data_IF_507001937565
#
_entry.id   IF_507001937565
#
_cell.length_a   1.000
_cell.length_b   1.000
_cell.length_c   1.000
_cell.angle_alpha   90.00
_cell.angle_beta   90.00
_cell.angle_gamma   90.00
#
_symmetry.space_group_name_H-M   'P 1'
#
loop_
_entity.id
_entity.type
_entity.pdbx_description
1 polymer ?
#
# COMPACT_ATOMS: atom_id res chain seq x y z
N UNK A 1 -30.02 -20.84 -29.61
CA UNK A 1 -29.82 -21.09 -28.39
C UNK A 1 -28.40 -20.84 -27.97
N UNK A 2 -27.90 -19.30 -27.10
CA UNK A 2 -26.58 -19.20 -27.30
C UNK A 2 -26.30 -20.18 -25.85
N UNK A 3 -25.33 -20.79 -25.41
CA UNK A 3 -24.71 -21.41 -24.31
C UNK A 3 -24.01 -20.15 -23.57
N UNK A 4 -24.46 -20.20 -22.34
CA UNK A 4 -23.25 -19.48 -21.42
C UNK A 4 -21.93 -19.42 -21.75
N UNK A 5 -21.20 -18.98 -21.92
CA UNK A 5 -19.79 -18.92 -21.45
C UNK A 5 -19.52 -18.75 -20.34
N UNK A 6 -18.78 -20.11 -19.51
CA UNK A 6 -18.72 -19.84 -18.03
C UNK A 6 -17.68 -19.03 -17.97
N UNK A 7 -16.87 -17.67 -17.80
CA UNK A 7 -16.23 -17.59 -17.19
C UNK A 7 -15.89 -17.76 -15.76
N UNK A 8 -14.77 -18.60 -15.96
CA UNK A 8 -14.63 -19.06 -14.28
C UNK A 8 -13.88 -17.75 -14.16
N UNK A 9 -13.72 -17.38 -13.14
CA UNK A 9 -13.00 -16.58 -12.04
C UNK A 9 -11.67 -16.97 -12.32
N UNK A 10 -10.68 -15.96 -12.77
CA UNK A 10 -9.33 -16.22 -12.48
C UNK A 10 -9.11 -16.77 -11.01
N UNK A 11 -8.50 -17.97 -10.41
CA UNK A 11 -8.37 -18.73 -9.44
C UNK A 11 -7.77 -17.80 -8.97
N UNK A 12 -8.31 -17.11 -7.61
CA UNK A 12 -7.50 -16.26 -6.62
C UNK A 12 -6.46 -16.90 -6.65
N UNK A 13 -4.86 -15.78 -6.81
CA UNK A 13 -4.30 -16.31 -6.89
C UNK A 13 -3.44 -17.22 -5.24
N UNK A 14 -2.68 -17.64 -5.08
CA UNK A 14 -2.33 -18.43 -3.63
C UNK A 14 -1.31 -17.68 -3.08
N UNK A 15 -1.53 -16.73 -1.86
CA UNK A 15 -0.70 -15.97 -1.40
C UNK A 15 0.43 -16.91 -1.27
N UNK A 16 1.70 -16.06 -1.89
CA UNK A 16 2.70 -16.37 -2.15
C UNK A 16 3.87 -15.43 -1.05
N UNK A 17 4.21 -15.66 0.49
CA UNK A 17 4.83 -14.67 0.96
C UNK A 17 6.26 -14.73 0.38
N UNK A 18 7.01 -13.11 0.88
CA UNK A 18 8.17 -13.29 0.11
C UNK A 18 9.10 -13.44 1.26
N UNK A 19 8.57 -13.80 2.49
CA UNK A 19 9.92 -14.93 3.08
C UNK A 19 8.68 -15.78 4.35
N UNK A 20 9.57 -16.70 4.79
CA UNK A 20 9.35 -18.13 5.35
C UNK A 20 9.99 -18.02 6.83
N UNK A 21 9.79 -18.53 7.77
CA UNK A 21 10.95 -18.78 8.83
C UNK A 21 10.12 -19.89 9.74
N UNK A 22 10.90 -20.85 9.40
CA UNK A 22 10.58 -22.48 9.98
C UNK A 22 11.66 -22.15 11.22
N UNK A 23 10.97 -22.73 12.25
CA UNK A 23 11.41 -22.37 13.60
C UNK A 23 11.21 -24.26 14.18
N UNK A 24 11.84 -24.23 15.20
CA UNK A 24 11.75 -25.13 16.39
C UNK A 24 12.48 -24.80 17.68
N UNK A 25 12.07 -26.21 18.72
CA UNK A 25 13.14 -26.31 20.17
C UNK A 25 14.06 -26.85 19.29
N UNK A 26 15.45 -26.09 20.23
CA UNK A 26 16.75 -27.02 20.03
C UNK A 26 16.76 -28.07 21.21
N UNK A 27 17.24 -28.38 22.05
CA UNK A 27 18.09 -29.44 22.93
C UNK A 27 19.30 -29.12 23.39
N UNK A 28 19.78 -31.00 24.31
CA UNK A 28 21.10 -30.90 24.72
C UNK A 28 22.10 -30.89 23.20
N UNK A 29 23.14 -29.86 23.86
CA UNK A 29 24.31 -30.17 22.92
C UNK A 29 25.12 -31.47 23.92
N UNK A 30 25.10 -32.35 23.31
CA UNK A 30 25.71 -33.49 24.07
C UNK A 30 27.41 -33.31 24.65
N UNK A 31 28.43 -33.79 25.18
CA UNK A 31 29.27 -33.83 26.02
C UNK A 31 29.98 -34.57 24.27
N UNK A 32 31.88 -34.18 23.76
CA UNK A 32 31.77 -34.82 22.91
C UNK A 32 33.21 -35.19 23.52
N UNK A 33 34.05 -36.09 22.95
CA UNK A 33 33.94 -36.63 21.34
C UNK A 33 33.16 -38.22 21.53
N UNK A 34 32.74 -38.55 20.58
CA UNK A 34 31.83 -39.85 20.50
C UNK A 34 32.86 -41.01 20.34
N UNK A 35 32.37 -42.14 20.85
CA UNK A 35 33.50 -43.44 20.40
C UNK A 35 34.46 -43.13 19.12
N UNK A 36 35.46 -43.23 19.00
CA UNK A 36 35.90 -43.40 17.49
C UNK A 36 36.41 -42.12 16.45
N UNK A 37 35.47 -41.02 17.13
CA UNK A 37 35.51 -39.81 16.53
C UNK A 37 36.02 -38.81 17.45
N UNK A 38 36.24 -37.53 16.50
CA UNK A 38 36.95 -36.48 17.61
C UNK A 38 35.92 -35.20 17.62
N UNK A 39 34.36 -35.91 17.90
CA UNK A 39 33.64 -34.80 17.94
C UNK A 39 32.04 -35.66 18.53
N UNK A 40 31.16 -34.89 18.92
CA UNK A 40 29.78 -35.32 19.15
C UNK A 40 29.38 -34.36 18.26
N UNK A 41 27.92 -34.90 18.12
CA UNK A 41 27.15 -33.81 17.43
C UNK A 41 25.67 -34.27 17.20
N UNK A 42 24.69 -33.14 17.19
CA UNK A 42 23.24 -32.65 17.18
C UNK A 42 23.11 -32.46 16.18
N UNK A 43 21.72 -32.75 15.56
CA UNK A 43 21.13 -32.26 14.56
C UNK A 43 19.59 -32.03 14.94
N UNK A 44 18.83 -30.76 14.00
CA UNK A 44 17.70 -30.66 13.74
C UNK A 44 17.27 -29.98 12.48
N UNK A 45 16.19 -30.33 12.10
CA UNK A 45 16.04 -31.00 10.66
C UNK A 45 14.12 -29.88 10.69
N UNK A 46 14.18 -29.41 9.17
CA UNK A 46 12.98 -29.08 8.89
C UNK A 46 12.99 -29.68 7.32
N UNK A 47 11.72 -29.59 6.31
CA UNK A 47 11.28 -30.40 5.77
C UNK A 47 10.31 -28.95 4.69
N UNK A 48 11.14 -28.68 3.57
CA UNK A 48 10.20 -27.84 3.16
C UNK A 48 9.50 -27.94 1.86
N UNK A 49 8.40 -27.12 1.51
CA UNK A 49 8.02 -27.60 -0.13
C UNK A 49 8.19 -26.65 -0.72
N UNK A 50 8.42 -25.37 -0.84
CA UNK A 50 8.69 -24.39 -1.50
C UNK A 50 9.68 -24.21 -2.57
N UNK A 51 9.18 -24.70 -3.59
CA UNK A 51 9.94 -24.54 -4.74
C UNK A 51 10.90 -23.46 -5.61
N UNK A 52 10.86 -22.13 -4.93
CA UNK A 52 10.87 -21.24 -5.40
C UNK A 52 12.32 -20.73 -4.75
N UNK A 53 13.01 -20.02 -5.70
CA UNK A 53 14.52 -19.45 -5.51
C UNK A 53 14.59 -18.83 -4.24
N UNK A 54 15.14 -19.48 -3.12
CA UNK A 54 15.77 -18.81 -2.17
C UNK A 54 16.73 -17.50 -2.24
N UNK A 55 16.79 -16.21 -1.85
CA UNK A 55 17.97 -15.57 -2.14
C UNK A 55 18.71 -14.79 -1.20
N UNK A 56 18.23 -14.66 -0.13
CA UNK A 56 18.68 -14.24 1.19
C UNK A 56 18.12 -15.56 2.32
N UNK A 57 19.10 -15.56 2.85
CA UNK A 57 19.00 -17.00 4.59
C UNK A 57 19.70 -16.59 5.46
N UNK A 58 18.44 -16.45 6.21
CA UNK A 58 19.29 -16.14 7.77
C UNK A 58 19.10 -17.41 8.62
N UNK A 59 20.08 -17.32 10.11
CA UNK A 59 19.98 -18.75 10.66
C UNK A 59 20.33 -18.19 12.38
N UNK A 60 19.12 -17.91 13.17
CA UNK A 60 18.93 -17.59 14.07
C UNK A 60 19.47 -18.66 14.99
N UNK A 61 20.05 -19.23 16.05
CA UNK A 61 20.60 -19.92 17.03
C UNK A 61 20.64 -19.73 18.74
N UNK A 62 19.48 -20.15 19.36
CA UNK A 62 20.05 -19.68 20.86
C UNK A 62 20.42 -20.56 21.50
N UNK A 63 22.10 -20.07 22.42
CA UNK A 63 23.15 -21.13 23.10
C UNK A 63 23.20 -21.08 24.31
N UNK A 64 22.92 -22.02 25.22
CA UNK A 64 24.18 -22.22 26.04
C UNK A 64 24.80 -22.71 26.47
N UNK A 65 26.41 -22.49 26.06
CA UNK A 65 27.77 -23.05 26.47
C UNK A 65 28.84 -22.54 26.75
N UNK A 66 29.45 -23.28 27.64
CA UNK A 66 30.75 -22.65 28.64
C UNK A 66 31.18 -22.34 27.57
N UNK A 67 31.74 -22.63 26.14
CA UNK A 67 33.07 -22.94 25.74
C UNK A 67 32.97 -23.01 24.31
N UNK A 68 32.86 -21.59 23.37
CA UNK A 68 32.48 -21.44 21.89
C UNK A 68 33.39 -21.89 21.10
N UNK A 69 34.72 -22.22 21.73
CA UNK A 69 35.76 -22.72 20.97
C UNK A 69 35.64 -24.22 20.17
N UNK A 70 34.89 -25.07 21.27
CA UNK A 70 34.73 -26.78 21.13
C UNK A 70 33.42 -26.77 20.14
N UNK A 71 32.89 -25.50 19.30
CA UNK A 71 31.69 -25.85 18.77
C UNK A 71 32.10 -25.47 17.72
N UNK A 72 30.86 -26.71 16.43
CA UNK A 72 31.05 -25.91 15.18
C UNK A 72 29.75 -26.22 14.34
N UNK A 73 29.03 -25.21 14.25
CA UNK A 73 27.71 -25.22 13.48
C UNK A 73 27.63 -24.73 12.10
N UNK A 74 26.92 -25.93 11.63
CA UNK A 74 26.58 -26.06 9.89
C UNK A 74 25.15 -26.03 10.15
N UNK A 75 24.83 -25.14 8.69
CA UNK A 75 23.60 -25.35 8.14
C UNK A 75 23.95 -26.48 7.06
N UNK A 76 23.08 -27.51 6.36
CA UNK A 76 23.09 -28.45 5.67
C UNK A 76 21.61 -28.03 4.91
N UNK A 77 21.29 -27.82 3.43
CA UNK A 77 20.49 -28.43 2.96
C UNK A 77 20.25 -29.20 1.98
N UNK A 78 18.57 -29.32 0.95
CA UNK A 78 18.77 -30.63 0.14
C UNK A 78 19.67 -30.92 -0.87
N UNK A 79 20.41 -29.72 -1.33
CA UNK A 79 21.51 -29.84 -2.30
C UNK A 79 22.96 -30.42 -1.62
N UNK A 80 22.92 -30.61 -0.39
CA UNK A 80 24.32 -30.80 0.36
C UNK A 80 24.40 -32.29 0.03
N UNK A 81 25.70 -32.65 -0.71
CA UNK A 81 26.12 -33.85 -0.84
C UNK A 81 27.24 -34.12 -0.19
N UNK A 82 27.38 -34.96 0.82
CA UNK A 82 28.83 -35.52 1.19
C UNK A 82 29.28 -34.52 1.53
N UNK A 83 28.53 -33.29 2.58
CA UNK A 83 29.11 -32.43 3.08
C UNK A 83 29.03 -30.85 2.50
N UNK A 84 28.81 -30.69 0.65
CA UNK A 84 29.08 -29.63 0.56
C UNK A 84 27.70 -30.01 -0.51
N UNK A 85 27.23 -28.41 -1.23
CA UNK A 85 27.28 -27.34 -0.48
C UNK A 85 27.14 -26.99 1.29
N UNK A 86 27.86 -26.23 2.31
CA UNK A 86 27.47 -26.14 3.32
C UNK A 86 27.34 -24.72 3.80
N UNK A 87 26.79 -24.35 4.74
CA UNK A 87 27.49 -22.65 5.82
C UNK A 87 27.26 -23.05 6.73
N UNK A 88 29.13 -23.01 7.16
CA UNK A 88 29.72 -22.55 8.13
C UNK A 88 29.23 -21.01 9.02
N UNK A 89 28.03 -21.60 10.32
CA UNK A 89 27.86 -20.27 10.98
C UNK A 89 28.62 -20.29 12.01
N UNK A 90 29.37 -21.11 12.71
CA UNK A 90 30.51 -20.73 13.43
C UNK A 90 31.41 -21.81 12.89
N UNK A 91 32.81 -21.60 13.16
CA UNK A 91 33.48 -22.65 13.14
C UNK A 91 34.85 -22.56 13.99
N UNK A 92 34.64 -24.29 14.74
CA UNK A 92 35.69 -24.55 15.83
C UNK A 92 36.70 -23.67 16.01
N UNK A 93 36.52 -23.15 17.24
CA UNK A 93 37.99 -22.34 17.70
C UNK A 93 37.74 -20.59 17.21
N UNK A 94 37.13 -20.45 16.43
CA UNK A 94 36.56 -18.58 15.67
C UNK A 94 36.54 -17.87 16.85
N UNK A 95 36.13 -18.51 18.13
CA UNK A 95 35.48 -18.02 19.36
C UNK A 95 35.92 -18.48 20.20
N UNK A 96 35.85 -17.61 21.26
CA UNK A 96 36.54 -18.38 22.60
C UNK A 96 35.17 -18.46 23.94
N UNK A 97 35.26 -18.88 24.92
CA UNK A 97 34.89 -18.75 25.95
C UNK A 97 33.29 -18.81 25.83
N UNK A 98 32.33 -18.30 26.63
CA UNK A 98 30.62 -18.85 26.89
C UNK A 98 30.23 -17.77 25.72
N UNK A 99 28.87 -18.90 25.52
CA UNK A 99 27.86 -18.21 24.57
C UNK A 99 26.40 -18.45 24.99
N UNK A 100 25.75 -17.41 25.14
CA UNK A 100 24.79 -17.33 26.25
C UNK A 100 24.01 -16.29 25.54
N UNK A 101 22.41 -17.00 24.50
CA UNK A 101 21.73 -16.41 24.11
C UNK A 101 21.60 -16.31 22.74
N UNK A 102 20.61 -15.45 22.22
CA UNK A 102 20.42 -15.79 20.30
C UNK A 102 21.55 -15.10 19.55
N UNK A 103 22.28 -15.94 18.68
CA UNK A 103 22.99 -15.72 18.05
C UNK A 103 22.74 -15.83 16.51
N UNK A 104 22.73 -14.73 15.54
CA UNK A 104 21.86 -14.47 14.13
C UNK A 104 23.44 -14.72 13.48
N UNK A 105 22.74 -15.27 12.63
CA UNK A 105 23.83 -15.44 11.16
C UNK A 105 23.55 -15.37 9.85
N UNK A 106 23.89 -14.18 9.57
CA UNK A 106 23.73 -13.27 7.99
C UNK A 106 25.07 -12.55 7.35
N UNK A 107 25.41 -12.82 5.66
CA UNK A 107 26.10 -12.38 5.46
C UNK A 107 26.03 -11.30 5.45
N UNK A 108 25.00 -10.23 5.46
CA UNK A 108 24.62 -8.70 5.50
C UNK A 108 25.15 -8.29 6.37
N UNK A 109 25.30 -9.28 7.66
CA UNK A 109 25.54 -8.57 9.21
C UNK A 109 27.31 -8.02 9.12
N UNK A 110 27.02 -6.87 9.99
CA UNK A 110 28.25 -6.20 9.73
C UNK A 110 29.59 -6.64 10.74
N UNK A 111 29.25 -7.76 11.69
CA UNK A 111 30.20 -7.97 12.36
C UNK A 111 30.54 -9.67 12.25
N UNK A 112 32.05 -10.17 12.45
CA UNK A 112 32.50 -11.60 13.29
C UNK A 112 32.27 -12.01 14.80
N UNK A 113 31.64 -12.73 14.14
CA UNK A 113 31.99 -13.89 15.67
C UNK A 113 33.13 -14.04 16.21
N UNK A 114 33.63 -13.44 16.95
CA UNK A 114 35.41 -13.99 17.27
C UNK A 114 35.88 -13.17 18.81
N UNK A 115 36.99 -13.58 19.06
CA UNK A 115 37.35 -13.05 20.45
C UNK A 115 36.52 -13.88 21.43
N UNK A 116 36.76 -13.70 22.61
CA UNK A 116 36.21 -13.91 24.14
C UNK A 116 35.38 -13.72 24.49
N UNK A 117 34.19 -14.78 24.93
CA UNK A 117 32.83 -14.42 25.70
C UNK A 117 31.79 -13.56 24.62
N UNK A 118 31.88 -13.82 23.12
CA UNK A 118 31.15 -13.10 22.61
C UNK A 118 30.02 -12.28 22.55
N UNK A 119 29.01 -11.37 22.97
CA UNK A 119 27.64 -11.60 23.42
C UNK A 119 27.06 -11.76 22.11
N UNK A 120 25.25 -12.44 22.95
CA UNK A 120 24.69 -12.49 21.95
C UNK A 120 24.06 -11.37 20.77
N UNK A 121 23.85 -11.64 19.60
CA UNK A 121 23.47 -10.34 18.86
C UNK A 121 23.87 -11.04 16.75
N UNK A 122 24.09 -10.37 16.07
CA UNK A 122 24.13 -10.67 14.54
C UNK A 122 25.42 -10.56 14.14
N UNK A 123 25.66 -11.44 13.34
CA UNK A 123 27.17 -12.19 12.75
C UNK A 123 27.06 -12.84 11.65
N UNK A 124 28.43 -12.42 10.68
CA UNK A 124 28.33 -12.71 9.26
C UNK A 124 29.29 -14.50 10.26
N UNK A 125 28.21 -15.42 9.11
CA UNK A 125 28.61 -16.72 8.93
C UNK A 125 30.71 -16.94 8.60
N UNK A 126 30.77 -18.10 8.92
CA UNK A 126 32.35 -18.62 8.98
C UNK A 126 32.32 -18.32 7.16
N UNK A 127 31.35 -19.31 6.21
CA UNK A 127 31.32 -19.29 5.38
C UNK A 127 29.80 -18.45 4.85
N UNK A 128 29.77 -17.69 4.06
CA UNK A 128 28.85 -16.74 3.48
C UNK A 128 27.18 -17.71 3.14
N UNK A 129 26.40 -17.45 3.43
CA UNK A 129 24.81 -18.13 3.08
C UNK A 129 24.31 -18.13 1.73
N UNK A 130 25.09 -17.31 0.73
CA UNK A 130 24.76 -16.72 -0.48
C UNK A 130 25.46 -18.42 -1.16
N UNK A 131 26.08 -19.14 -0.56
CA UNK A 131 26.43 -20.86 -0.71
C UNK A 131 25.18 -21.41 -1.04
N UNK A 132 24.17 -21.07 -0.64
CA UNK A 132 22.92 -22.06 -0.36
C UNK A 132 21.79 -21.31 -1.08
N UNK A 133 21.69 -19.89 -1.13
CA UNK A 133 20.23 -19.75 -2.10
C UNK A 133 20.73 -19.90 -3.76
N UNK A 134 20.23 -21.19 -3.82
CA UNK A 134 19.81 -21.62 -5.15
C UNK A 134 18.39 -22.81 -5.42
N UNK A 135 18.00 -22.66 -6.21
CA UNK A 135 17.10 -23.54 -6.30
C UNK A 135 16.94 -24.98 -6.89
N UNK A 136 15.97 -26.12 -6.37
CA UNK A 136 14.67 -25.45 -5.31
C UNK A 136 15.47 -25.79 -4.07
N UNK A 137 14.37 -25.30 -3.39
CA UNK A 137 14.14 -25.06 -2.09
C UNK A 137 13.78 -26.66 -1.04
N UNK A 138 13.03 -26.93 -2.17
CA UNK A 138 12.29 -28.23 -1.44
C UNK A 138 12.86 -29.45 -0.91
N UNK A 139 12.54 -29.59 0.25
CA UNK A 139 13.59 -30.91 1.17
C UNK A 139 14.32 -30.33 2.67
N UNK A 140 15.01 -31.64 2.80
CA UNK A 140 15.38 -31.45 4.02
C UNK A 140 16.64 -30.89 4.11
N UNK A 141 16.39 -29.60 5.09
CA UNK A 141 17.20 -28.19 5.55
C UNK A 141 17.83 -29.02 7.28
N UNK A 142 18.91 -29.17 7.69
CA UNK A 142 19.01 -29.25 8.96
C UNK A 142 20.18 -28.14 9.69
N UNK A 143 20.53 -28.28 11.35
CA UNK A 143 21.49 -27.31 11.76
C UNK A 143 21.73 -28.35 12.39
N UNK A 144 23.29 -28.65 12.49
CA UNK A 144 24.24 -29.33 12.66
C UNK A 144 25.57 -28.74 13.57
N UNK A 145 25.30 -29.08 15.08
CA UNK A 145 25.94 -28.69 16.21
C UNK A 145 26.98 -29.71 16.46
N UNK A 146 27.78 -29.65 16.43
CA UNK A 146 28.94 -30.55 16.87
C UNK A 146 30.02 -29.53 17.91
N UNK A 147 30.23 -30.78 18.53
CA UNK A 147 31.12 -30.49 20.16
C UNK A 147 32.14 -31.26 20.34
N UNK A 148 33.20 -30.25 20.22
CA UNK A 148 34.78 -30.88 20.03
C UNK A 148 35.20 -31.38 21.89
N UNK A 149 34.13 -30.65 22.76
CA UNK A 149 34.84 -30.69 23.97
C UNK A 149 34.10 -31.56 24.74
N UNK A 150 34.39 -31.79 26.06
CA UNK A 150 33.76 -32.29 27.42
C UNK A 150 32.24 -31.65 28.01
N UNK A 151 32.31 -30.57 27.57
CA UNK A 151 31.34 -29.59 28.07
C UNK A 151 29.99 -29.82 27.77
N UNK A 152 28.67 -30.13 28.30
CA UNK A 152 27.46 -29.72 27.72
C UNK A 152 26.91 -28.61 27.49
N UNK A 153 25.74 -28.52 26.86
CA UNK A 153 25.14 -27.06 26.94
C UNK A 153 24.12 -27.48 26.04
N UNK A 154 23.63 -26.45 25.54
CA UNK A 154 21.89 -26.54 25.35
C UNK A 154 21.82 -25.65 23.75
N UNK A 155 20.76 -26.16 22.96
CA UNK A 155 19.93 -24.97 21.83
C UNK A 155 18.53 -24.80 22.28
N UNK A 156 18.56 -23.65 22.61
CA UNK A 156 17.19 -23.63 23.46
C UNK A 156 16.36 -23.58 22.28
N UNK A 157 16.40 -22.49 21.28
CA UNK A 157 15.53 -22.55 19.80
C UNK A 157 16.65 -22.04 18.64
N UNK A 158 16.13 -22.62 17.75
CA UNK A 158 16.53 -22.04 16.32
C UNK A 158 15.55 -21.92 15.25
N UNK A 159 15.84 -21.30 13.89
CA UNK A 159 15.05 -20.68 13.32
C UNK A 159 16.19 -20.48 12.07
N UNK A 160 15.67 -20.76 10.57
CA UNK A 160 15.91 -20.40 9.23
C UNK A 160 15.13 -19.14 8.80
N UNK A 161 15.13 -18.69 8.32
CA UNK A 161 14.19 -17.46 7.58
C UNK A 161 14.91 -17.58 6.05
N UNK A 162 13.89 -17.85 4.84
CA UNK A 162 14.56 -18.13 3.44
C UNK A 162 13.40 -16.75 3.21
N UNK A 163 14.21 -15.80 2.03
CA UNK A 163 14.08 -14.82 1.09
C UNK A 163 13.98 -15.39 -0.07
N UNK A 164 12.89 -15.43 -0.59
CA UNK A 164 12.18 -15.97 -1.72
C UNK A 164 12.55 -14.94 -2.89
N UNK A 165 12.94 -14.91 -4.48
CA UNK A 165 12.90 -14.25 -5.10
C UNK A 165 11.86 -13.82 -6.21
N UNK A 166 10.86 -14.69 -5.62
CA UNK A 166 9.20 -14.32 -6.16
C UNK A 166 8.75 -14.14 -5.08
N UNK A 167 7.51 -13.53 -4.92
CA UNK A 167 6.59 -13.51 -3.95
C UNK A 167 5.03 -12.80 -4.46
N UNK A 168 4.11 -12.87 -4.38
CA UNK A 168 3.09 -11.99 -4.12
C UNK A 168 2.26 -12.51 -2.80
N UNK A 169 2.38 -11.46 -2.03
CA UNK A 169 1.87 -10.94 -0.57
C UNK A 169 0.77 -11.24 -0.18
N UNK A 170 -0.54 -10.82 -1.07
CA UNK A 170 -1.91 -9.93 -1.35
C UNK A 170 -2.46 -11.00 -1.77
N UNK A 171 -1.84 -11.59 -2.96
CA UNK A 171 -2.20 -12.85 -3.74
C UNK A 171 -3.27 -12.40 -4.93
N UNK A 172 -2.95 -11.09 -5.50
CA UNK A 172 -3.51 -10.80 -6.90
C UNK A 172 -3.23 -11.21 -7.92
N UNK A 173 -2.02 -11.52 -7.94
CA UNK A 173 -1.65 -12.75 -9.54
C UNK A 173 0.06 -11.83 -10.29
N UNK A 174 0.06 -10.59 -9.13
CA UNK A 174 1.00 -9.70 -10.20
C UNK A 174 2.77 -10.01 -8.33
N UNK A 175 3.60 -9.90 -8.90
CA UNK A 175 4.61 -10.46 -8.31
C UNK A 175 5.39 -9.11 -8.38
N UNK A 176 4.97 -8.63 -6.15
CA UNK A 176 5.45 -7.51 -5.65
C UNK A 176 6.41 -6.84 -6.31
N UNK A 177 7.51 -7.36 -7.03
CA UNK A 177 8.54 -6.26 -7.56
C UNK A 177 8.42 -4.99 -8.93
N UNK A 178 6.54 -5.90 -9.35
CA UNK A 178 5.90 -4.91 -10.44
C UNK A 178 4.94 -4.52 -9.73
N UNK A 179 4.30 -4.58 -8.90
CA UNK A 179 2.59 -4.36 -8.17
C UNK A 179 3.20 -3.31 -7.88
N UNK A 180 2.27 -2.19 -8.49
CA UNK A 180 2.17 -1.03 -7.86
C UNK A 180 1.27 -0.75 -6.20
N UNK A 181 0.44 -1.83 -5.51
CA UNK A 181 -0.03 -2.34 -4.57
C UNK A 181 0.53 -3.13 -3.92
N UNK A 182 1.73 -3.51 -3.63
CA UNK A 182 2.22 -5.35 -3.09
C UNK A 182 1.82 -5.73 -1.61
N UNK A 183 0.69 -4.99 -0.66
CA UNK A 183 -0.34 -5.25 -0.07
C UNK A 183 -1.93 -5.09 0.15
N UNK A 184 -1.97 -4.34 -1.38
CA UNK A 184 -2.97 -4.46 -1.14
C UNK A 184 -3.93 -5.06 -2.84
N UNK A 185 -4.77 -6.03 -2.91
CA UNK A 185 -5.17 -6.86 -4.24
C UNK A 185 -5.50 -5.92 -4.73
N UNK A 186 -4.85 -5.88 -6.22
CA UNK A 186 -5.00 -4.65 -7.22
C UNK A 186 -4.83 -5.25 -8.58
N UNK A 187 -4.96 -6.50 -8.72
CA UNK A 187 -4.90 -6.95 -10.13
C UNK A 187 -4.99 -6.20 -11.68
N UNK A 188 -5.83 -5.20 -11.84
CA UNK A 188 -5.87 -4.33 -12.87
C UNK A 188 -4.47 -3.36 -12.64
N UNK A 189 -3.55 -3.03 -11.81
CA UNK A 189 -2.36 -2.13 -11.83
C UNK A 189 -2.68 -1.36 -12.24
N UNK A 190 -4.00 -0.23 -12.33
CA UNK A 190 -4.56 0.99 -12.08
C UNK A 190 -3.97 1.69 -11.67
N UNK A 191 -3.24 2.84 -12.35
CA UNK A 191 -2.61 3.98 -11.20
C UNK A 191 -2.65 5.46 -12.41
N UNK A 192 -3.93 6.00 -12.25
CA UNK A 192 -4.05 6.96 -12.89
C UNK A 192 -3.56 8.51 -13.28
N UNK A 193 -2.78 8.60 -11.92
CA UNK A 193 -1.81 9.60 -12.16
C UNK A 193 -0.65 9.37 -12.36
N UNK A 194 0.14 8.19 -12.18
CA UNK A 194 1.14 7.68 -12.91
C UNK A 194 2.12 7.91 -12.29
N UNK A 195 1.93 7.94 -10.55
CA UNK A 195 3.41 7.90 -9.70
C UNK A 195 3.68 6.95 -9.28
N UNK A 196 3.21 5.90 -9.66
CA UNK A 196 4.14 4.57 -9.35
C UNK A 196 3.36 3.57 -8.24
N UNK A 197 2.39 4.20 -7.62
CA UNK A 197 1.11 3.63 -6.48
C UNK A 197 0.08 3.61 -7.11
N UNK A 198 -0.69 2.42 -7.46
CA UNK A 198 -2.00 1.62 -7.46
C UNK A 198 -2.88 2.40 -6.68
N UNK A 199 -4.00 2.96 -7.82
CA UNK A 199 -5.27 3.24 -7.22
C UNK A 199 -6.10 2.77 -6.09
N UNK A 200 -5.45 1.64 -5.71
CA UNK A 200 -5.80 0.89 -4.66
C UNK A 200 -5.35 0.77 -3.58
N UNK A 201 -4.08 1.74 -3.26
CA UNK A 201 -3.24 1.65 -2.62
C UNK A 201 -2.81 3.35 -2.04
N UNK A 202 -3.47 4.10 -2.97
CA UNK A 202 -2.96 5.51 -3.46
C UNK A 202 -4.09 6.26 -2.35
N UNK A 203 -3.62 7.09 -1.84
CA UNK A 203 -4.33 8.75 -1.33
C UNK A 203 -4.81 9.36 -1.90
N UNK A 204 -4.39 9.83 -2.77
CA UNK A 204 -4.75 10.44 -4.37
C UNK A 204 -4.95 10.41 -5.41
N UNK A 205 -5.72 9.59 -5.88
CA UNK A 205 -5.36 8.70 -7.10
C UNK A 205 -5.93 9.44 -8.38
N UNK A 206 -5.81 11.09 -8.34
CA UNK A 206 -5.95 11.89 -9.61
C UNK A 206 -4.70 12.55 -9.41
N UNK A 207 -3.30 12.48 -8.27
CA UNK A 207 -2.51 13.43 -8.30
C UNK A 207 -2.78 14.67 -8.26
N UNK A 208 -3.75 15.41 -7.83
CA UNK A 208 -4.15 16.67 -8.11
C UNK A 208 -3.43 18.01 -6.33
N UNK A 209 -3.36 16.86 -5.39
CA UNK A 209 -3.25 17.91 -4.51
C UNK A 209 -4.02 17.43 -2.99
N UNK A 210 -5.48 16.93 -3.40
CA UNK A 210 -6.28 16.78 -2.49
C UNK A 210 -6.22 15.04 -2.17
N UNK A 211 -6.21 14.86 -1.04
CA UNK A 211 -6.73 13.52 -0.90
C UNK A 211 -7.79 13.01 -1.16
N UNK A 212 -8.15 11.78 -1.43
CA UNK A 212 -9.40 11.12 -1.74
C UNK A 212 -10.67 11.13 -0.66
N UNK A 213 -10.18 11.37 0.39
CA UNK A 213 -11.29 11.80 1.72
C UNK A 213 -11.57 13.04 1.48
N UNK A 214 -10.53 13.90 1.24
CA UNK A 214 -11.26 15.06 1.13
C UNK A 214 -11.61 15.79 -0.45
N UNK A 215 -11.64 14.98 -1.17
CA UNK A 215 -11.34 15.20 -2.35
C UNK A 215 -13.01 14.83 -3.09
N UNK A 216 -13.40 16.21 -3.43
CA UNK A 216 -14.99 16.41 -4.11
C UNK A 216 -15.35 15.47 -5.81
N UNK A 217 -13.87 14.95 -5.93
CA UNK A 217 -13.75 14.26 -7.56
C UNK A 217 -12.12 13.10 -7.30
N UNK A 218 -12.56 12.02 -7.02
CA UNK A 218 -10.97 11.67 -6.36
C UNK A 218 -10.61 10.87 -8.13
N UNK A 219 -11.24 10.84 -8.99
CA UNK A 219 -11.29 10.41 -10.19
C UNK A 219 -10.66 11.33 -11.00
N UNK A 220 -10.52 12.88 -10.84
CA UNK A 220 -10.69 13.68 -12.16
C UNK A 220 -9.28 14.85 -11.40
N UNK A 221 -8.62 15.11 -11.76
CA UNK A 221 -7.37 15.88 -11.44
C UNK A 221 -7.63 17.58 -12.01
N UNK A 222 -8.10 18.02 -10.47
CA UNK A 222 -8.48 19.40 -10.32
C UNK A 222 -7.44 20.05 -9.63
N UNK A 223 -6.81 20.88 -10.10
CA UNK A 223 -5.83 21.71 -8.68
C UNK A 223 -7.06 23.09 -8.11
N UNK A 224 -7.89 22.90 -7.48
CA UNK A 224 -8.93 23.44 -6.63
C UNK A 224 -9.19 23.06 -5.36
N UNK A 225 -9.48 23.67 -4.61
CA UNK A 225 -9.36 23.61 -3.10
C UNK A 225 -10.47 22.22 -3.28
N UNK A 226 -11.29 22.13 -3.80
CA UNK A 226 -12.44 21.20 -3.77
C UNK A 226 -12.31 19.58 -4.29
N UNK A 227 -10.48 19.97 -5.02
CA UNK A 227 -10.43 18.07 -5.89
C UNK A 227 -11.22 18.63 -7.09
N UNK A 228 -12.21 19.02 -7.36
CA UNK A 228 -12.94 19.15 -9.02
C UNK A 228 -13.05 20.19 -9.87
N UNK A 229 -13.05 19.97 -11.52
CA UNK A 229 -12.84 20.78 -12.05
C UNK A 229 -13.85 21.89 -11.91
N UNK A 230 -13.48 23.29 -11.82
CA UNK A 230 -13.98 24.61 -12.08
C UNK A 230 -15.58 24.33 -13.38
N UNK A 231 -16.89 24.36 -13.28
CA UNK A 231 -17.54 24.38 -14.33
C UNK A 231 -18.26 25.72 -14.05
N UNK A 232 -17.77 26.38 -15.72
CA UNK A 232 -18.47 27.71 -15.62
C UNK A 232 -19.87 27.98 -15.89
N UNK A 233 -20.17 28.70 -15.32
CA UNK A 233 -21.82 28.72 -15.90
C UNK A 233 -22.53 30.38 -15.85
N UNK A 234 -23.17 30.36 -16.39
CA UNK A 234 -23.64 32.17 -16.70
C UNK A 234 -25.38 32.19 -16.40
N UNK A 235 -25.83 33.21 -15.60
CA UNK A 235 -26.94 33.23 -15.74
C UNK A 235 -27.12 34.41 -16.06
N UNK A 236 -28.59 34.28 -16.79
CA UNK A 236 -29.42 35.73 -17.71
C UNK A 236 -30.75 35.70 -16.65
N UNK A 237 -30.99 37.05 -17.14
CA UNK A 237 -32.73 37.33 -16.56
C UNK A 237 -33.02 37.85 -17.46
N UNK A 238 -34.25 37.74 -18.08
CA UNK A 238 -35.10 38.30 -19.51
C UNK A 238 -36.32 38.88 -18.82
N UNK A 239 -36.78 40.06 -18.97
CA UNK A 239 -38.30 40.59 -18.99
C UNK A 239 -39.12 40.50 -19.97
N UNK A 240 -40.30 39.80 -19.55
CA UNK A 240 -40.95 39.25 -20.82
C UNK A 240 -42.12 40.01 -20.62
N UNK A 241 -41.95 41.39 -21.75
CA UNK A 241 -42.90 42.70 -21.63
C UNK A 241 -44.18 42.43 -22.33
N UNK A 242 -44.48 40.85 -22.59
CA UNK A 242 -46.18 40.63 -23.07
C UNK A 242 -47.08 39.70 -22.01
N UNK A 243 -46.31 39.21 -21.00
CA UNK A 243 -46.82 38.74 -19.51
C UNK A 243 -46.28 39.51 -18.34
N UNK A 244 -45.37 40.13 -18.59
CA UNK A 244 -45.08 40.59 -17.23
C UNK A 244 -44.28 40.16 -16.42
N UNK A 245 -43.57 38.97 -17.23
CA UNK A 245 -42.77 37.42 -16.30
C UNK A 245 -41.45 37.88 -16.60
N UNK A 246 -40.68 37.59 -15.50
CA UNK A 246 -39.23 37.64 -15.30
C UNK A 246 -38.68 35.71 -16.03
N UNK A 247 -37.60 35.43 -16.92
CA UNK A 247 -37.18 34.51 -16.62
C UNK A 247 -35.78 34.23 -16.69
N UNK A 248 -35.48 33.62 -15.44
CA UNK A 248 -33.87 33.23 -15.16
C UNK A 248 -33.88 31.88 -15.84
N UNK A 249 -32.57 31.61 -16.55
CA UNK A 249 -31.70 31.44 -16.76
C UNK A 249 -30.25 30.77 -16.53
N UNK A 250 -30.23 29.56 -15.93
CA UNK A 250 -28.88 29.15 -15.69
C UNK A 250 -28.37 28.38 -16.82
N UNK A 251 -27.22 27.84 -17.64
CA UNK A 251 -26.29 27.97 -18.12
C UNK A 251 -24.73 27.32 -17.57
N UNK A 252 -24.37 25.97 -17.86
CA UNK A 252 -23.18 25.68 -18.22
C UNK A 252 -23.43 24.18 -18.70
N UNK A 253 -21.43 23.77 -19.33
CA UNK A 253 -21.86 22.74 -19.97
C UNK A 253 -22.00 21.39 -19.08
N UNK A 254 -21.88 21.64 -17.85
CA UNK A 254 -22.20 20.71 -17.00
C UNK A 254 -23.54 20.62 -16.62
N UNK A 255 -24.49 19.43 -16.80
CA UNK A 255 -26.03 19.94 -17.15
C UNK A 255 -26.37 19.80 -15.07
N UNK A 256 -25.72 19.55 -14.18
CA UNK A 256 -25.65 19.61 -12.99
C UNK A 256 -25.49 20.63 -12.49
N UNK A 257 -24.47 22.02 -13.04
CA UNK A 257 -24.18 23.13 -12.49
C UNK A 257 -25.02 24.12 -13.22
N UNK A 258 -26.46 23.89 -13.57
CA UNK A 258 -27.36 24.35 -14.53
C UNK A 258 -28.84 23.85 -13.42
N UNK A 259 -28.82 22.29 -13.25
CA UNK A 259 -29.77 21.85 -12.78
C UNK A 259 -30.17 22.47 -11.40
N UNK A 260 -31.48 22.69 -10.93
CA UNK A 260 -31.65 22.83 -9.35
C UNK A 260 -30.99 24.04 -9.04
N UNK A 261 -30.11 25.09 -9.68
CA UNK A 261 -29.40 26.22 -9.12
C UNK A 261 -30.02 27.05 -8.25
N UNK A 262 -29.31 27.30 -7.32
CA UNK A 262 -30.01 28.39 -6.51
C UNK A 262 -29.64 29.59 -6.90
N UNK A 263 -30.57 30.63 -6.79
CA UNK A 263 -30.60 31.83 -7.77
C UNK A 263 -31.08 33.14 -6.84
N UNK A 264 -30.14 34.20 -6.52
CA UNK A 264 -31.38 35.48 -5.52
C UNK A 264 -31.46 36.84 -7.06
N UNK A 265 -32.24 37.18 -6.37
CA UNK A 265 -32.67 38.29 -6.99
C UNK A 265 -32.55 39.27 -6.55
N UNK A 266 -32.13 40.17 -6.51
CA UNK A 266 -31.96 41.49 -6.33
C UNK A 266 -32.70 42.56 -7.00
N UNK A 267 -32.36 43.86 -5.95
CA UNK A 267 -32.79 45.12 -6.75
C UNK A 267 -31.68 45.65 -6.55
N UNK A 268 -31.30 47.00 -7.97
CA UNK A 268 -30.50 47.83 -7.47
C UNK A 268 -30.72 48.92 -6.63
N UNK A 269 -30.08 49.27 -5.88
CA UNK A 269 -30.63 50.65 -4.97
C UNK A 269 -29.16 51.75 -4.68
N UNK A 270 -29.31 52.29 -4.40
CA UNK A 270 -28.66 54.09 -4.20
C UNK A 270 -28.16 53.41 -2.56
N UNK A 271 -26.89 52.52 -2.58
CA UNK A 271 -26.12 52.42 -1.40
C UNK A 271 -26.50 50.43 -1.54
N UNK A 272 -26.49 49.84 -0.23
CA UNK A 272 -26.74 48.17 -0.37
C UNK A 272 -27.95 47.85 -1.17
N UNK A 273 -27.45 46.44 -2.20
CA UNK A 273 -28.58 46.09 -3.26
C UNK A 273 -29.79 45.39 -2.18
N UNK A 274 -30.91 45.33 -2.52
CA UNK A 274 -31.78 44.39 -1.59
C UNK A 274 -32.54 43.49 -2.26
N UNK A 275 -31.98 41.98 -1.93
CA UNK A 275 -32.73 40.72 -2.10
C UNK A 275 -34.41 41.14 -2.23
N UNK A 276 -34.65 40.60 -3.47
CA UNK A 276 -36.06 40.12 -3.54
C UNK A 276 -36.68 39.19 -3.09
N UNK A 277 -36.07 37.95 -3.99
CA UNK A 277 -36.59 36.60 -3.52
C UNK A 277 -35.35 35.83 -3.96
N UNK A 278 -35.22 34.24 -3.43
CA UNK A 278 -34.62 33.17 -3.45
C UNK A 278 -35.16 32.38 -4.64
N UNK A 279 -34.40 31.74 -5.19
CA UNK A 279 -35.51 30.95 -6.16
C UNK A 279 -34.22 29.58 -6.77
N UNK A 280 -35.21 28.16 -6.90
CA UNK A 280 -34.41 27.27 -6.99
C UNK A 280 -34.86 27.02 -8.85
N UNK A 281 -33.63 27.06 -9.66
CA UNK A 281 -34.20 26.51 -11.40
C UNK A 281 -34.68 25.37 -11.16
N UNK A 282 -35.27 25.03 -12.43
CA UNK A 282 -35.74 23.62 -12.64
C UNK A 282 -34.47 22.35 -12.98
N UNK A 283 -34.61 21.26 -13.14
CA UNK A 283 -33.78 20.30 -13.88
C UNK A 283 -32.74 20.87 -14.84
N UNK A 284 -33.76 21.86 -15.91
CA UNK A 284 -32.95 21.91 -16.94
C UNK A 284 -32.28 23.76 -16.76
N UNK A 285 -32.39 24.38 -15.66
CA UNK A 285 -31.93 25.65 -15.54
C UNK A 285 -32.65 26.66 -15.91
N UNK A 286 -33.89 26.71 -16.05
CA UNK A 286 -34.87 27.60 -16.29
C UNK A 286 -35.75 27.69 -14.69
N UNK A 287 -36.41 29.27 -14.57
CA UNK A 287 -37.34 29.50 -13.45
C UNK A 287 -37.95 30.66 -14.37
N UNK A 288 -39.46 30.93 -14.73
CA UNK A 288 -40.08 31.89 -14.54
C UNK A 288 -40.74 32.17 -12.99
N UNK A 289 -41.27 33.39 -13.12
CA UNK A 289 -41.51 34.34 -11.99
C UNK A 289 -42.33 35.40 -12.09
N UNK A 290 -43.23 36.30 -11.53
CA UNK A 290 -43.87 37.28 -11.88
C UNK A 290 -42.98 38.54 -11.81
N UNK A 291 -42.82 39.60 -12.58
CA UNK A 291 -42.18 40.73 -12.38
C UNK A 291 -42.39 41.50 -11.22
N UNK A 292 -41.49 41.88 -10.49
CA UNK A 292 -41.53 42.61 -9.32
C UNK A 292 -42.18 44.17 -9.79
N UNK A 293 -43.75 44.45 -8.58
CA UNK A 293 -44.26 45.47 -9.33
C UNK A 293 -43.45 47.05 -9.13
N UNK A 294 -42.26 46.70 -8.54
CA UNK A 294 -41.80 47.78 -8.11
C UNK A 294 -40.89 48.54 -9.54
N UNK A 295 -40.80 49.07 -10.27
CA UNK A 295 -39.98 49.42 -11.35
C UNK A 295 -38.29 49.68 -11.13
N UNK A 296 -37.96 49.23 -11.52
CA UNK A 296 -35.86 49.27 -10.84
C UNK A 296 -35.15 48.84 -12.16
N UNK A 297 -33.83 48.24 -11.93
CA UNK A 297 -32.75 47.49 -12.06
C UNK A 297 -32.88 46.12 -11.19
N UNK A 298 -32.73 45.02 -11.85
CA UNK A 298 -32.91 43.89 -11.59
C UNK A 298 -31.95 42.84 -11.84
N UNK A 299 -30.70 42.47 -11.06
CA UNK A 299 -29.45 41.13 -11.45
C UNK A 299 -30.31 40.14 -10.81
N UNK A 300 -29.57 38.62 -11.37
CA UNK A 300 -29.66 37.57 -10.30
C UNK A 300 -28.60 37.21 -9.80
N UNK A 301 -27.50 36.68 -8.72
CA UNK A 301 -26.45 36.09 -8.58
C UNK A 301 -27.37 34.71 -8.44
N UNK A 302 -26.08 33.31 -8.87
CA UNK A 302 -25.99 31.93 -8.83
C UNK A 302 -25.09 31.47 -7.55
N UNK A 303 -25.87 31.22 -6.78
CA UNK A 303 -25.01 31.08 -5.27
C UNK A 303 -23.86 29.74 -5.69
N UNK A 304 -22.64 29.73 -5.73
CA UNK A 304 -21.72 28.59 -5.28
C UNK A 304 -22.43 27.32 -4.97
N UNK A 305 -21.79 26.54 -5.96
CA UNK A 305 -22.80 24.86 -5.59
C UNK A 305 -21.86 23.60 -6.03
N UNK A 306 -22.04 22.68 -5.76
CA UNK A 306 -20.82 21.50 -5.92
C UNK A 306 -21.66 20.00 -6.33
N UNK A 307 -21.15 19.55 -7.41
CA UNK A 307 -21.59 18.26 -7.75
C UNK A 307 -20.44 16.95 -7.66
N UNK A 308 -21.10 16.62 -6.84
CA UNK A 308 -20.02 15.34 -6.21
C UNK A 308 -19.72 14.84 -7.34
N UNK A 309 -18.43 14.20 -7.43
CA UNK A 309 -17.79 13.63 -8.94
C UNK A 309 -17.91 14.17 -10.14
N UNK A 310 -18.48 15.27 -10.27
CA UNK A 310 -18.56 16.03 -11.64
C UNK A 310 -17.95 17.31 -11.71
N UNK A 311 -17.95 18.80 -10.65
CA UNK A 311 -17.53 19.70 -10.92
C UNK A 311 -17.92 20.52 -9.99
N UNK A 312 -17.16 21.60 -9.56
CA UNK A 312 -17.52 22.68 -8.87
C UNK A 312 -18.00 23.82 -9.42
N UNK A 313 -19.06 24.40 -9.53
CA UNK A 313 -20.45 25.31 -9.81
C UNK A 313 -20.11 27.20 -9.13
N UNK A 314 -19.31 27.85 -9.68
CA UNK A 314 -18.25 28.52 -9.13
C UNK A 314 -20.09 29.60 -8.93
N UNK A 315 -19.61 30.78 -8.61
CA UNK A 315 -20.78 31.79 -8.62
C UNK A 315 -20.69 32.37 -9.34
N UNK A 316 -22.35 33.07 -10.19
CA UNK A 316 -22.16 33.74 -11.34
C UNK A 316 -23.24 34.67 -11.32
N UNK A 317 -23.11 35.95 -12.19
CA UNK A 317 -23.92 37.63 -11.81
C UNK A 317 -24.18 37.54 -13.55
N UNK A 318 -25.68 37.58 -13.39
CA UNK A 318 -26.30 38.65 -14.72
C UNK A 318 -26.04 39.71 -14.98
N UNK A 319 -26.14 40.78 -16.17
CA UNK A 319 -26.75 41.63 -16.17
C UNK A 319 -28.08 42.09 -15.75
N UNK A 320 -27.72 43.62 -15.18
CA UNK A 320 -28.87 44.09 -14.65
C UNK A 320 -30.13 44.22 -16.10
N UNK A 321 -31.47 43.72 -15.88
CA UNK A 321 -32.52 44.12 -16.44
C UNK A 321 -33.28 45.47 -15.57
N UNK A 322 -33.68 46.57 -16.87
CA UNK A 322 -35.04 47.22 -16.05
C UNK A 322 -36.51 46.90 -16.69
N UNK A 323 -37.38 47.07 -15.82
CA UNK A 323 -37.95 46.60 -15.55
C UNK A 323 -39.48 47.82 -14.72
N UNK A 324 -40.14 48.27 -16.29
CA UNK A 324 -40.74 49.38 -16.19
C UNK A 324 -42.15 49.17 -15.71
N UNK A 325 -42.86 50.75 -14.93
CA UNK A 325 -44.46 50.42 -14.61
C UNK A 325 -45.06 50.29 -15.91
N UNK A 326 -46.02 48.97 -15.47
CA UNK A 326 -46.83 48.42 -16.59
C UNK A 326 -47.78 49.87 -16.73
N UNK A 327 -47.53 50.10 -18.24
CA UNK A 327 -48.89 51.17 -18.65
C UNK A 327 -49.98 51.01 -18.15
N UNK A 328 -50.78 51.44 -17.33
CA UNK A 328 -51.99 51.77 -16.84
C UNK A 328 -52.99 52.39 -18.16
#
# INVERSE_FOLDING_TARGET
MAVPVATTAPASAQVQPCSITYSSSGGAIRPGPDPQKDHSWNAWAVETTDERTVVDLDLAIDLDHARAQDLHINLMGPQTVGFLPNVVALQKGQATGVVDGLYRFDDEASAKITGSNPPAGDYQPATAMSAMEVPPTTGGWSIWVSNYGTTAGTVGSWSITMTFATCDSDGDGIEEKVDNCPVVLNSEQLDRDADGRGDACDDDTDGDSVANTADGCPAITALTTSGCPAADRTVRVRHLLKTSDLVVRVRSYYPECQARAQVVLWRVKKGEDKVVTRLTTSSRGKKALDAPRRPGRYYLTAEPAYAAAVAECPPATSKSVRIRRPRR
#
